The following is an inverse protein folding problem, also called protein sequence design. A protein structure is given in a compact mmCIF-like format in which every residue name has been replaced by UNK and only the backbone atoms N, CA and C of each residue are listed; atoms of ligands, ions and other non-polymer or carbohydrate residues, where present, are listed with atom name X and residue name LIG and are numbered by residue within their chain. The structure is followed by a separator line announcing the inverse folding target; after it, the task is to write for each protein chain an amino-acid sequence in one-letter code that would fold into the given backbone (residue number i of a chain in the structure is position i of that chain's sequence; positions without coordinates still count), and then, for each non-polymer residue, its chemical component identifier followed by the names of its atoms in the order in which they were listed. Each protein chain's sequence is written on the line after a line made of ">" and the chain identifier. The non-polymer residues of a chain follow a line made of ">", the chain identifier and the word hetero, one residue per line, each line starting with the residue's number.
data_IF_962957284776
#
_entry.id   IF_962957284776
#
_cell.length_a   1.000
_cell.length_b   1.000
_cell.length_c   1.000
_cell.angle_alpha   90.00
_cell.angle_beta   90.00
_cell.angle_gamma   90.00
#
_symmetry.space_group_name_H-M   'P 1'
#
loop_
_entity.id
_entity.type
_entity.pdbx_description
1 polymer ?
#
# COMPACT_ATOMS: atom_id res chain seq x y z
N UNK A 1 13.41 -7.60 -21.97
CA UNK A 1 13.97 -6.08 -20.73
C UNK A 1 15.29 -5.49 -20.64
N UNK A 2 15.94 -4.33 -20.08
CA UNK A 2 16.95 -3.75 -19.85
C UNK A 2 16.81 -3.96 -18.23
N UNK A 3 17.97 -3.99 -17.53
CA UNK A 3 18.42 -4.46 -15.90
C UNK A 3 17.77 -2.95 -15.33
N UNK A 4 17.65 -1.85 -15.36
CA UNK A 4 17.08 -0.70 -15.35
C UNK A 4 15.78 -0.65 -15.15
N UNK A 5 15.09 -1.54 -15.97
CA UNK A 5 13.63 -1.08 -16.31
C UNK A 5 12.90 -2.70 -15.10
N UNK A 6 13.41 -3.48 -15.39
CA UNK A 6 13.26 -4.56 -14.32
C UNK A 6 13.58 -4.30 -13.11
N UNK A 7 14.61 -3.56 -12.32
CA UNK A 7 14.75 -2.48 -10.94
C UNK A 7 13.36 -2.32 -10.36
N UNK A 8 13.05 -1.35 -11.37
CA UNK A 8 11.96 0.14 -11.24
C UNK A 8 10.05 -0.54 -11.54
N UNK A 9 10.32 -1.71 -12.14
CA UNK A 9 8.79 -2.81 -11.72
C UNK A 9 8.82 -3.81 -10.60
N UNK A 10 9.89 -3.85 -10.47
CA UNK A 10 10.22 -4.26 -8.93
C UNK A 10 9.81 -3.38 -7.67
N UNK A 11 10.53 -2.77 -8.14
CA UNK A 11 10.57 -1.86 -6.78
C UNK A 11 8.65 -1.19 -6.59
N UNK A 12 8.08 -1.14 -7.92
CA UNK A 12 6.94 -0.55 -8.05
C UNK A 12 5.73 -1.85 -7.38
N UNK A 13 5.99 -2.30 -7.64
CA UNK A 13 5.25 -4.00 -7.25
C UNK A 13 5.39 -4.47 -5.98
N UNK A 14 6.76 -4.26 -5.63
CA UNK A 14 6.78 -4.77 -3.86
C UNK A 14 6.61 -3.67 -2.90
N UNK A 15 6.80 -2.11 -3.37
CA UNK A 15 6.37 -1.18 -2.80
C UNK A 15 4.72 -1.00 -2.62
N UNK A 16 3.83 -0.85 -3.69
CA UNK A 16 2.55 -1.25 -3.77
C UNK A 16 2.15 -2.51 -2.97
N UNK A 17 2.37 -3.32 -3.17
CA UNK A 17 2.24 -4.52 -2.32
C UNK A 17 2.37 -4.26 -0.99
N UNK A 18 3.76 -3.23 -0.08
CA UNK A 18 3.84 -2.82 1.16
C UNK A 18 2.49 -2.30 1.07
N UNK A 19 2.37 -1.59 0.30
CA UNK A 19 1.07 0.02 0.78
C UNK A 19 -0.27 -0.74 1.12
N UNK A 20 -0.16 -1.98 0.81
CA UNK A 20 -1.75 -2.31 -0.14
C UNK A 20 -2.09 -2.91 1.41
N UNK A 21 -0.98 -3.96 1.85
CA UNK A 21 -0.69 -5.00 3.28
C UNK A 21 -1.00 -3.63 4.67
N UNK A 22 -0.11 -2.82 4.44
CA UNK A 22 -0.34 -1.84 5.60
C UNK A 22 -1.66 -0.77 5.78
N UNK A 23 -2.39 -0.80 4.63
CA UNK A 23 -3.66 -0.39 4.75
C UNK A 23 -4.64 -1.74 5.43
N UNK A 24 -4.58 -2.44 4.66
CA UNK A 24 -5.49 -3.91 5.51
C UNK A 24 -5.03 -4.18 6.95
N UNK A 25 -4.16 -4.43 7.03
CA UNK A 25 -3.57 -4.68 8.22
C UNK A 25 -4.04 -3.53 9.05
N UNK A 26 -4.07 -2.40 9.12
CA UNK A 26 -4.62 -1.30 9.77
C UNK A 26 -5.76 -1.74 10.82
N UNK A 27 -5.38 -2.31 12.29
CA UNK A 27 -6.20 -2.06 12.89
C UNK A 27 -6.80 -1.02 13.56
N UNK A 28 -8.26 -0.41 13.13
CA UNK A 28 -8.60 1.23 13.51
C UNK A 28 -8.50 1.26 15.80
N UNK A 29 -7.43 -0.16 16.26
CA UNK A 29 -6.92 -0.09 17.52
C UNK A 29 -7.96 0.46 18.47
N UNK A 30 -9.82 0.24 18.27
CA UNK A 30 -10.87 0.40 19.14
C UNK A 30 -10.34 0.03 20.69
N UNK A 31 -10.23 1.37 21.22
CA UNK A 31 -10.01 1.37 23.03
C UNK A 31 -11.67 1.15 23.65
N UNK A 32 -12.06 -0.52 23.58
CA UNK A 32 -13.13 -0.94 24.67
C UNK A 32 -13.30 -0.09 25.95
N UNK A 33 -12.78 0.32 26.49
CA UNK A 33 -12.37 0.84 27.82
C UNK A 33 -12.46 2.69 27.68
N UNK A 34 -13.02 3.17 26.66
CA UNK A 34 -13.25 4.54 26.19
C UNK A 34 -14.87 4.70 25.84
N UNK A 35 -15.34 4.33 27.30
CA UNK A 35 -16.29 4.51 27.44
C UNK A 35 -17.14 6.14 26.96
N UNK A 36 -16.29 7.26 27.35
CA UNK A 36 -16.46 8.39 27.08
C UNK A 36 -16.27 9.26 26.32
N UNK A 37 -15.09 8.56 25.02
CA UNK A 37 -14.66 8.80 23.92
C UNK A 37 -13.63 10.29 24.11
N UNK A 38 -13.18 10.47 24.90
CA UNK A 38 -12.46 11.08 25.29
C UNK A 38 -10.86 10.90 25.45
N UNK A 39 -10.41 9.52 24.90
CA UNK A 39 -9.30 9.20 24.48
C UNK A 39 -9.28 8.97 22.91
N UNK A 40 -8.64 10.33 22.37
CA UNK A 40 -8.25 10.49 20.84
C UNK A 40 -7.25 9.57 20.91
N UNK A 41 -7.12 7.92 19.95
CA UNK A 41 -5.87 7.36 19.93
C UNK A 41 -4.97 8.16 19.18
N UNK A 42 -3.65 7.18 19.86
CA UNK A 42 -2.50 8.09 18.73
C UNK A 42 -2.50 8.12 17.67
N UNK A 43 -3.09 9.42 17.07
CA UNK A 43 -2.41 9.01 15.35
C UNK A 43 -0.85 8.41 15.46
N UNK A 44 -0.51 7.46 14.66
CA UNK A 44 0.92 6.97 13.75
C UNK A 44 1.26 7.98 13.19
N UNK A 45 2.28 7.44 12.72
CA UNK A 45 2.97 8.18 11.31
C UNK A 45 2.28 7.48 10.02
N UNK A 46 1.94 6.16 10.29
CA UNK A 46 1.65 5.15 9.39
C UNK A 46 -0.05 5.38 9.07
N UNK A 47 -0.88 6.06 9.98
CA UNK A 47 -2.15 6.37 9.63
C UNK A 47 -2.42 7.47 8.24
N UNK A 48 -1.02 7.77 7.69
CA UNK A 48 -0.91 8.74 6.50
C UNK A 48 -1.32 8.32 5.51
N UNK A 49 -0.64 6.63 5.61
CA UNK A 49 -0.03 5.71 4.60
C UNK A 49 -1.46 4.97 4.30
N UNK A 50 -2.75 4.87 5.57
CA UNK A 50 -3.97 4.48 5.51
C UNK A 50 -4.77 4.88 5.18
N UNK A 51 -5.05 5.27 4.13
CA UNK A 51 -5.87 6.12 3.01
C UNK A 51 -6.64 5.55 2.03
N UNK A 52 -7.93 5.57 1.86
CA UNK A 52 -8.48 5.02 0.67
C UNK A 52 -7.37 5.19 -0.64
N UNK A 53 -7.75 6.84 -0.99
CA UNK A 53 -7.27 7.17 -2.73
C UNK A 53 -5.34 5.92 -2.41
N UNK A 54 -4.86 6.11 -1.72
CA UNK A 54 -3.38 5.46 -1.64
C UNK A 54 -4.12 3.78 -1.59
N UNK A 55 -4.51 3.08 -1.03
CA UNK A 55 -4.94 2.01 -1.72
C UNK A 55 -5.36 2.04 -2.91
N UNK A 56 -6.60 2.60 -3.23
CA UNK A 56 -6.65 2.41 -4.78
C UNK A 56 -5.56 2.82 -5.65
N UNK A 57 -4.50 3.81 -4.96
CA UNK A 57 -3.56 4.16 -6.01
C UNK A 57 -2.58 2.78 -6.29
N UNK A 58 -2.59 2.78 -4.88
CA UNK A 58 -1.46 1.00 -5.21
C UNK A 58 -2.01 -0.06 -5.30
N UNK A 59 -2.70 -0.68 -5.53
CA UNK A 59 -3.86 -1.51 -6.50
C UNK A 59 -4.11 -1.13 -8.18
N UNK A 60 -3.47 0.20 -9.00
CA UNK A 60 -3.79 0.42 -9.65
C UNK A 60 -1.91 -0.11 -10.12
N UNK A 61 -0.97 0.61 -9.19
CA UNK A 61 0.45 0.47 -9.50
C UNK A 61 0.70 -1.12 -9.66
N UNK A 62 0.10 -1.83 -9.01
CA UNK A 62 0.49 -3.21 -8.55
C UNK A 62 -0.10 -4.06 -10.24
N UNK A 63 -1.41 -3.80 -10.64
CA UNK A 63 -1.93 -4.46 -11.32
C UNK A 63 -1.21 -4.03 -12.76
N UNK A 64 -0.53 -2.64 -13.01
CA UNK A 64 0.36 -1.92 -14.18
C UNK A 64 1.54 -2.30 -14.21
N UNK A 65 2.22 -2.38 -13.03
CA UNK A 65 3.50 -3.07 -12.83
C UNK A 65 3.70 -4.26 -13.00
N UNK A 66 2.84 -5.41 -12.75
CA UNK A 66 2.51 -6.70 -13.34
C UNK A 66 2.31 -6.64 -14.61
N UNK A 67 1.43 -5.98 -15.58
CA UNK A 67 1.22 -5.97 -16.58
C UNK A 67 2.61 -5.55 -17.40
N UNK A 68 2.82 -4.54 -17.20
CA UNK A 68 4.34 -4.07 -17.71
C UNK A 68 5.46 -5.36 -17.86
N UNK A 69 5.25 -5.92 -16.42
CA UNK A 69 6.44 -6.92 -16.36
C UNK A 69 5.89 -7.80 -18.22
N UNK A 70 4.92 -8.69 -17.82
CA UNK A 70 4.61 -9.61 -18.82
C UNK A 70 5.29 -9.35 -19.87
N UNK A 71 3.78 -7.93 -20.75
CA UNK A 71 4.44 -7.42 -22.01
C UNK A 71 6.19 -6.73 -22.23
N UNK A 72 6.64 -6.33 -21.46
CA UNK A 72 8.09 -6.72 -21.93
C UNK A 72 9.05 -7.89 -21.69
N UNK A 73 8.16 -8.79 -20.84
CA UNK A 73 8.64 -10.23 -21.04
C UNK A 73 8.66 -10.80 -22.51
N UNK A 74 7.04 -10.97 -22.87
CA UNK A 74 6.51 -11.50 -24.38
C UNK A 74 7.12 -10.94 -25.98
N UNK A 75 7.96 -9.23 -25.46
CA UNK A 75 8.27 -9.01 -26.51
C UNK A 75 9.61 -9.25 -26.90
#
# INVERSE_FOLDING_TARGET
>A
MSTPLLIIVAVLFIGSAILIVINITGDPGIDYWDLDGQNRQPRSSLDFLRNKPIFYCAGVVLVASFLAYILTRSS
#
